data_IF_861075583988
#
_entry.id   IF_861075583988
#
_cell.length_a   1.000
_cell.length_b   1.000
_cell.length_c   1.000
_cell.angle_alpha   90.00
_cell.angle_beta   90.00
_cell.angle_gamma   90.00
#
_symmetry.space_group_name_H-M   'P 1'
#
loop_
_entity.id
_entity.type
_entity.pdbx_description
1 polymer ?
#
# COMPACT_ATOMS: atom_id res chain seq x y z
N UNK A 1 -49.10 23.35 22.95
CA UNK A 1 -47.60 23.89 22.49
C UNK A 1 -46.93 22.48 21.93
N UNK A 2 -46.56 22.64 20.63
CA UNK A 2 -45.99 21.91 19.36
C UNK A 2 -44.53 22.06 20.36
N UNK A 3 -43.63 20.67 20.36
CA UNK A 3 -42.26 20.84 20.47
C UNK A 3 -42.28 20.22 18.79
N UNK A 4 -41.25 21.17 18.38
CA UNK A 4 -40.43 20.50 17.24
C UNK A 4 -39.21 19.46 17.06
N UNK A 5 -39.10 18.48 17.42
CA UNK A 5 -38.15 17.60 17.34
C UNK A 5 -36.86 18.26 16.10
N UNK A 6 -35.94 18.16 16.83
CA UNK A 6 -34.94 18.69 16.35
C UNK A 6 -34.30 18.04 15.25
N UNK A 7 -34.14 18.42 13.55
CA UNK A 7 -33.92 17.78 12.62
C UNK A 7 -32.95 16.99 12.81
N UNK A 8 -32.77 16.20 11.60
CA UNK A 8 -32.28 15.25 11.76
C UNK A 8 -30.56 15.47 11.57
N UNK A 9 -29.87 14.78 12.35
CA UNK A 9 -28.63 15.18 12.11
C UNK A 9 -27.48 14.66 11.37
N UNK A 10 -27.73 14.81 10.22
CA UNK A 10 -26.70 14.16 9.03
C UNK A 10 -25.62 13.35 9.91
N UNK A 11 -25.95 11.63 9.89
CA UNK A 11 -24.65 10.98 10.36
C UNK A 11 -23.86 10.96 9.19
N UNK A 12 -23.16 11.57 8.96
CA UNK A 12 -21.73 11.80 8.15
C UNK A 12 -21.09 10.67 8.96
N UNK A 13 -20.84 9.74 8.81
CA UNK A 13 -19.91 8.42 9.34
C UNK A 13 -18.73 8.93 9.10
N UNK A 14 -17.97 10.20 9.46
CA UNK A 14 -16.76 11.07 10.05
C UNK A 14 -16.08 9.39 10.38
N UNK A 15 -15.47 8.76 9.81
CA UNK A 15 -14.57 7.61 9.80
C UNK A 15 -13.71 8.26 10.93
N UNK A 16 -13.58 7.78 12.10
CA UNK A 16 -12.74 8.24 13.07
C UNK A 16 -11.36 8.24 12.90
N UNK A 17 -10.19 9.23 12.98
CA UNK A 17 -9.26 9.37 12.01
C UNK A 17 -8.32 8.06 12.91
N UNK A 18 -8.03 7.44 14.46
CA UNK A 18 -8.13 6.28 14.46
C UNK A 18 -8.28 4.82 13.68
N UNK A 19 -9.48 4.89 13.45
CA UNK A 19 -10.31 3.44 12.35
C UNK A 19 -9.84 3.36 11.47
N UNK A 20 -9.32 4.88 10.63
CA UNK A 20 -8.54 4.88 9.39
C UNK A 20 -7.11 4.20 9.83
N UNK A 21 -6.07 4.75 10.52
CA UNK A 21 -4.82 4.24 10.86
C UNK A 21 -4.41 3.00 10.99
N UNK A 22 -5.44 2.59 12.08
CA UNK A 22 -5.27 1.38 12.24
C UNK A 22 -6.12 0.11 10.85
N UNK A 23 -6.69 0.54 10.19
CA UNK A 23 -7.29 0.29 8.93
C UNK A 23 -5.43 0.19 8.43
N UNK A 24 -4.84 1.31 8.18
CA UNK A 24 -3.59 1.53 7.07
C UNK A 24 -2.81 0.24 7.53
N UNK A 25 -2.85 0.41 8.84
CA UNK A 25 -1.35 -0.95 9.66
C UNK A 25 -2.28 -1.82 9.36
N UNK A 26 -3.24 -2.64 9.43
CA UNK A 26 -3.77 -3.96 9.13
C UNK A 26 -3.43 -4.18 7.07
N UNK A 27 -3.76 -3.19 6.86
CA UNK A 27 -3.67 -3.41 4.90
C UNK A 27 -2.05 -3.45 5.09
N UNK A 28 -0.98 -2.76 5.38
CA UNK A 28 0.31 -3.19 5.48
C UNK A 28 0.78 -4.74 5.98
N UNK A 29 0.38 -4.55 7.31
CA UNK A 29 0.52 -6.43 7.57
C UNK A 29 0.07 -7.51 7.01
N UNK A 30 -1.22 -7.46 6.32
CA UNK A 30 -1.69 -7.98 5.14
C UNK A 30 -1.03 -8.41 3.82
N UNK A 31 -0.68 -6.81 2.92
CA UNK A 31 0.25 -7.23 2.36
C UNK A 31 1.93 -7.35 2.23
N UNK A 32 2.83 -6.85 3.29
CA UNK A 32 3.22 -7.80 3.86
C UNK A 32 3.77 -9.55 3.87
N UNK A 33 2.89 -9.81 4.23
CA UNK A 33 2.60 -11.10 4.83
C UNK A 33 2.07 -11.80 3.37
N UNK A 34 1.16 -11.57 2.85
CA UNK A 34 1.40 -11.97 1.25
C UNK A 34 2.36 -11.50 0.62
N UNK A 35 3.38 -10.67 0.42
CA UNK A 35 4.89 -10.34 -0.15
C UNK A 35 5.32 -11.38 -0.30
N UNK A 36 5.43 -12.35 1.22
CA UNK A 36 6.61 -13.19 2.00
C UNK A 36 5.69 -14.92 0.94
N UNK A 37 4.65 -14.82 0.95
CA UNK A 37 3.95 -15.93 0.39
C UNK A 37 4.05 -16.00 -1.02
N UNK A 38 4.59 -14.94 -1.85
CA UNK A 38 4.51 -14.56 -3.38
C UNK A 38 5.17 -13.33 -3.80
N UNK A 39 6.55 -12.86 -3.80
CA UNK A 39 7.18 -11.56 -3.85
C UNK A 39 6.47 -10.95 -5.50
N UNK A 40 5.96 -10.04 -5.52
CA UNK A 40 5.77 -9.26 -6.35
C UNK A 40 6.43 -8.06 -6.39
N UNK A 41 6.70 -7.31 -7.56
CA UNK A 41 7.06 -5.87 -7.71
C UNK A 41 5.81 -5.06 -7.46
N UNK A 42 4.68 -5.27 -7.70
CA UNK A 42 3.43 -4.41 -7.56
C UNK A 42 3.10 -4.67 -6.36
N UNK A 43 3.37 -5.51 -5.19
CA UNK A 43 3.18 -5.99 -4.08
C UNK A 43 3.93 -5.10 -3.41
N UNK A 44 5.44 -5.20 -3.51
CA UNK A 44 6.35 -4.11 -2.85
C UNK A 44 5.94 -2.47 -2.88
N UNK A 45 5.23 -2.13 -4.26
CA UNK A 45 4.82 -0.89 -4.75
C UNK A 45 4.33 -0.38 -3.60
N UNK A 46 3.09 -1.30 -3.60
CA UNK A 46 1.91 -1.06 -3.00
C UNK A 46 2.04 -0.79 -0.98
N UNK A 47 3.48 -1.78 -0.91
CA UNK A 47 3.45 -1.61 0.70
C UNK A 47 4.44 -0.47 0.64
N UNK A 48 5.09 0.21 0.04
CA UNK A 48 5.67 1.58 0.26
C UNK A 48 5.11 2.80 -0.21
N UNK A 49 3.52 2.78 -0.82
CA UNK A 49 2.62 3.87 -0.77
C UNK A 49 1.96 3.54 0.20
N UNK A 50 1.35 2.29 0.85
CA UNK A 50 0.85 2.30 2.45
C UNK A 50 1.72 3.01 3.26
N UNK A 51 3.03 2.81 3.54
CA UNK A 51 3.48 3.29 4.52
C UNK A 51 3.84 4.83 4.48
N UNK A 52 3.63 4.98 3.06
CA UNK A 52 4.31 6.57 3.51
C UNK A 52 2.65 7.28 3.79
N UNK A 53 1.55 6.80 3.51
CA UNK A 53 0.15 7.18 4.03
C UNK A 53 0.15 6.93 5.47
N UNK A 54 0.91 6.14 6.26
CA UNK A 54 1.21 5.68 7.45
C UNK A 54 1.92 7.08 8.08
N UNK A 55 2.91 7.17 7.69
CA UNK A 55 3.86 7.86 8.15
C UNK A 55 3.85 9.20 8.37
N UNK A 56 2.74 9.73 6.70
CA UNK A 56 2.20 11.12 6.76
C UNK A 56 0.68 11.01 7.72
N UNK A 57 0.44 10.31 8.47
CA UNK A 57 -0.36 10.27 9.06
C UNK A 57 -0.38 11.37 10.85
N UNK A 58 -1.28 12.10 11.02
CA UNK A 58 -1.07 12.78 12.50
C UNK A 58 -1.31 12.06 13.38
N UNK A 59 -1.42 11.15 13.41
CA UNK A 59 -1.30 9.91 14.80
C UNK A 59 0.03 9.54 14.59
N UNK A 60 0.64 8.83 13.67
CA UNK A 60 2.52 8.48 13.43
C UNK A 60 3.07 9.81 13.75
N UNK A 61 2.95 10.93 13.20
CA UNK A 61 3.60 12.21 13.78
C UNK A 61 3.15 12.53 15.43
N UNK A 62 2.68 11.94 15.83
CA UNK A 62 2.51 12.04 17.39
C UNK A 62 3.01 11.53 18.24
N UNK A 63 3.84 10.40 17.79
CA UNK A 63 4.18 9.60 18.35
C UNK A 63 5.86 9.36 17.81
N UNK A 64 6.66 9.87 18.72
CA UNK A 64 8.36 9.86 17.88
C UNK A 64 8.83 8.30 17.86
N UNK A 65 8.23 7.27 18.35
CA UNK A 65 8.47 5.69 18.26
C UNK A 65 7.66 5.23 17.02
N UNK A 66 6.61 6.14 16.70
CA UNK A 66 5.66 4.56 15.71
C UNK A 66 6.41 5.80 14.09
N UNK A 67 6.70 7.32 14.26
CA UNK A 67 7.34 7.59 13.05
C UNK A 67 8.59 7.02 12.74
N UNK A 68 9.62 6.75 13.60
CA UNK A 68 10.97 6.31 13.48
C UNK A 68 10.74 4.41 12.79
N UNK A 69 9.82 3.58 13.14
CA UNK A 69 9.54 2.98 12.98
C UNK A 69 9.41 2.66 11.58
N UNK A 70 8.15 3.53 11.34
CA UNK A 70 7.38 3.87 9.92
C UNK A 70 8.31 4.18 8.64
N UNK A 71 9.44 5.00 9.14
CA UNK A 71 10.48 5.85 8.52
C UNK A 71 11.58 4.44 8.22
N UNK A 72 12.01 4.21 9.01
CA UNK A 72 13.13 2.91 8.87
C UNK A 72 12.59 1.67 7.91
N UNK A 73 10.60 1.22 8.18
CA UNK A 73 10.59 0.43 7.34
C UNK A 73 9.95 1.15 5.87
N UNK A 74 9.57 2.41 5.81
CA UNK A 74 9.74 2.99 4.00
C UNK A 74 10.86 2.99 3.60
N UNK A 75 12.08 3.30 4.16
CA UNK A 75 13.44 3.09 3.80
C UNK A 75 13.91 1.31 2.99
N UNK A 76 13.76 0.87 3.76
CA UNK A 76 13.75 -0.89 3.54
C UNK A 76 13.09 -1.40 2.28
N UNK A 77 12.11 -0.75 2.36
CA UNK A 77 10.68 -1.51 1.46
C UNK A 77 10.80 -0.44 -0.30
N UNK A 78 11.73 0.96 -0.32
CA UNK A 78 11.88 1.43 -1.02
C UNK A 78 12.66 0.56 -1.95
N UNK A 79 13.95 0.02 -0.90
CA UNK A 79 14.97 -0.52 -1.49
C UNK A 79 15.20 -2.09 -1.96
N UNK A 80 13.71 -2.93 -1.46
CA UNK A 80 13.05 -3.97 -1.95
C UNK A 80 12.38 -3.98 -3.47
N UNK A 81 11.74 -2.85 -3.14
CA UNK A 81 11.10 -2.43 -4.44
C UNK A 81 11.79 -2.46 -6.11
N UNK A 82 13.03 -1.26 -5.32
CA UNK A 82 14.30 -1.13 -6.22
C UNK A 82 14.64 -1.94 -6.91
N UNK A 83 14.80 -2.97 -5.84
CA UNK A 83 16.32 -4.34 -6.38
C UNK A 83 14.90 -5.16 -6.85
N UNK A 84 13.92 -5.01 -7.19
CA UNK A 84 12.70 -6.39 -7.79
C UNK A 84 12.23 -5.60 -9.29
N UNK A 85 12.31 -4.13 -9.36
CA UNK A 85 12.40 -3.75 -9.96
C UNK A 85 13.09 -3.94 -11.43
N UNK A 86 14.73 -3.93 -10.82
CA UNK A 86 16.05 -4.17 -11.82
C UNK A 86 16.09 -5.60 -12.67
N UNK A 87 15.40 -6.28 -11.48
CA UNK A 87 15.12 -8.30 -12.05
C UNK A 87 14.20 -8.20 -13.05
N UNK A 88 12.91 -7.18 -12.75
CA UNK A 88 11.73 -7.40 -14.09
C UNK A 88 12.43 -6.77 -15.24
N UNK A 89 13.21 -6.08 -15.40
CA UNK A 89 13.64 -5.82 -16.43
C UNK A 89 14.62 -6.99 -17.51
N UNK A 90 14.70 -8.16 -16.43
CA UNK A 90 15.46 -9.04 -17.34
C UNK A 90 14.37 -10.20 -17.92
N UNK A 91 13.41 -9.72 -17.12
CA UNK A 91 12.20 -10.33 -17.95
C UNK A 91 11.12 -10.32 -18.99
N UNK A 92 11.68 -9.89 -20.04
CA UNK A 92 11.03 -9.76 -21.28
C UNK A 92 11.62 -11.38 -22.49
N UNK A 93 10.41 -12.11 -21.82
CA UNK A 93 10.73 -12.96 -23.08
C UNK A 93 10.22 -12.05 -24.36
N UNK A 94 11.38 -11.60 -25.26
CA UNK A 94 11.51 -11.42 -26.55
C UNK A 94 10.46 -12.65 -27.10
N UNK A 95 9.58 -12.76 -27.45
CA UNK A 95 8.36 -13.56 -27.92
C UNK A 95 9.18 -13.25 -29.49
N UNK A 96 10.17 -13.88 -29.93
CA UNK A 96 10.34 -14.05 -31.38
C UNK A 96 9.49 -14.56 -32.07
N UNK A 97 8.16 -14.05 -32.15
CA UNK A 97 7.73 -14.33 -33.83
C UNK A 97 8.35 -14.36 -34.71
N UNK A 98 9.63 -15.39 -34.63
CA UNK A 98 10.00 -16.11 -36.04
C UNK A 98 9.48 -17.47 -36.40
N UNK A 99 8.31 -17.13 -37.24
CA UNK A 99 7.45 -17.93 -37.58
C UNK A 99 7.82 -18.82 -38.49
N UNK A 100 8.08 -20.26 -38.41
CA UNK A 100 8.77 -21.36 -39.25
C UNK A 100 8.56 -21.35 -40.49
N UNK A 101 9.50 -21.51 -41.74
CA UNK A 101 8.99 -21.62 -42.96
C UNK A 101 7.49 -22.31 -43.11
N UNK A 102 6.76 -21.61 -43.64
CA UNK A 102 5.40 -22.22 -44.76
C UNK A 102 6.23 -22.21 -46.43
N UNK A 103 6.62 -23.70 -46.82
CA UNK A 103 6.99 -23.96 -48.11
C UNK A 103 5.50 -23.80 -48.82
N UNK A 104 5.82 -24.04 -49.93
CA UNK A 104 5.81 -24.50 -51.58
C UNK A 104 6.02 -23.87 -52.52
#
# INVERSE_FOLDING_TARGET
MFNPMPDEMPLKKAIHPQVAFYGLEATICYLMTRFMTRPCPHIARAIVHHLQLLAEHPEAQDEAESNEVYGGLLEEWQAITSALSRQSDFFTPEIDFRRPDGGR
#
